data_IF_493575008394
#
_entry.id   IF_493575008394
#
_cell.length_a   1.000
_cell.length_b   1.000
_cell.length_c   1.000
_cell.angle_alpha   90.00
_cell.angle_beta   90.00
_cell.angle_gamma   90.00
#
_symmetry.space_group_name_H-M   'P 1'
#
loop_
_entity.id
_entity.type
_entity.pdbx_description
1 polymer ?
#
# COMPACT_ATOMS: atom_id res chain seq x y z
N UNK A 1 -18.59 11.03 20.91
CA UNK A 1 -17.65 10.94 18.91
C UNK A 1 -16.89 11.80 19.13
N UNK A 2 -15.40 11.02 19.27
CA UNK A 2 -14.18 11.99 19.26
C UNK A 2 -14.39 12.74 17.61
N UNK A 3 -14.56 13.70 17.57
CA UNK A 3 -14.39 14.42 15.94
C UNK A 3 -12.69 14.64 16.05
N UNK A 4 -12.29 13.60 15.11
CA UNK A 4 -10.86 13.95 14.89
C UNK A 4 -10.65 14.10 14.03
N UNK A 5 -9.58 15.74 13.87
CA UNK A 5 -8.88 16.51 12.99
C UNK A 5 -8.27 15.81 11.52
N UNK A 6 -8.69 16.65 10.62
CA UNK A 6 -8.24 16.03 9.92
C UNK A 6 -6.39 15.73 9.54
N UNK A 7 -5.81 16.58 10.52
CA UNK A 7 -4.63 16.22 10.75
C UNK A 7 -3.98 15.19 11.47
N UNK A 8 -4.65 14.48 12.35
CA UNK A 8 -4.91 13.17 13.50
C UNK A 8 -5.05 12.22 12.28
N UNK A 9 -5.70 12.17 11.43
CA UNK A 9 -6.59 10.78 9.86
C UNK A 9 -4.69 11.27 9.50
N UNK A 10 -4.05 12.20 8.60
CA UNK A 10 -3.23 12.04 8.05
C UNK A 10 -2.02 11.79 8.79
N UNK A 11 -2.11 12.10 10.24
CA UNK A 11 -0.95 11.13 11.31
C UNK A 11 -1.16 9.81 11.31
N UNK A 12 -2.33 9.52 11.56
CA UNK A 12 -2.35 7.99 11.58
C UNK A 12 -2.20 7.01 9.91
N UNK A 13 -2.41 7.52 9.08
CA UNK A 13 -2.08 7.09 7.57
C UNK A 13 -0.84 7.33 7.38
N UNK A 14 0.50 7.73 8.28
CA UNK A 14 1.56 8.32 8.06
C UNK A 14 2.12 6.84 8.92
N UNK A 15 1.88 6.93 10.09
CA UNK A 15 2.64 5.92 11.18
C UNK A 15 2.14 4.93 10.57
N UNK A 16 0.75 4.59 10.43
CA UNK A 16 0.45 2.77 9.74
C UNK A 16 1.24 2.81 8.27
N UNK A 17 1.85 3.56 7.23
CA UNK A 17 2.45 3.63 6.51
C UNK A 17 3.57 3.30 6.23
N UNK A 18 4.07 3.71 7.30
CA UNK A 18 5.62 3.76 7.77
C UNK A 18 6.13 2.13 8.57
N UNK A 19 5.00 2.34 9.57
CA UNK A 19 4.49 0.73 10.09
C UNK A 19 4.47 -0.62 8.77
N UNK A 20 3.73 -0.62 7.95
CA UNK A 20 3.53 -1.22 7.17
C UNK A 20 4.83 -1.43 6.14
N UNK A 21 5.13 -0.38 5.83
CA UNK A 21 6.78 -0.58 5.19
C UNK A 21 7.60 -1.16 6.10
N UNK A 22 8.14 -0.38 7.36
CA UNK A 22 8.98 -1.46 8.23
C UNK A 22 9.22 -2.77 8.34
N UNK A 23 7.62 -3.39 8.62
CA UNK A 23 7.27 -4.42 8.85
C UNK A 23 7.53 -5.24 7.15
N UNK A 24 6.86 -4.68 6.42
CA UNK A 24 7.13 -5.89 5.06
C UNK A 24 8.89 -5.26 4.58
N UNK A 25 9.64 -4.50 4.76
CA UNK A 25 11.22 -4.12 4.52
C UNK A 25 12.25 -5.64 5.31
N UNK A 26 11.71 -5.19 6.79
CA UNK A 26 12.25 -6.14 7.62
C UNK A 26 11.83 -7.96 7.13
N UNK A 27 10.82 -8.02 6.77
CA UNK A 27 10.29 -9.39 6.11
C UNK A 27 11.39 -9.93 4.44
N UNK A 28 11.11 -8.65 3.55
CA UNK A 28 11.94 -9.07 2.84
C UNK A 28 13.23 -9.19 2.62
N UNK A 29 14.09 -8.40 3.88
CA UNK A 29 15.33 -8.61 4.06
C UNK A 29 15.88 -9.41 4.74
N UNK A 30 14.67 -10.37 5.83
CA UNK A 30 15.34 -11.44 6.27
C UNK A 30 15.24 -12.96 5.20
N UNK A 31 13.76 -12.81 4.55
CA UNK A 31 13.76 -13.95 3.68
C UNK A 31 14.70 -13.67 3.06
N UNK A 32 15.26 -12.74 2.18
CA UNK A 32 16.29 -12.37 1.39
C UNK A 32 17.49 -13.17 1.77
N UNK A 33 17.85 -12.69 3.00
CA UNK A 33 19.24 -13.23 3.82
C UNK A 33 18.99 -14.74 4.03
N UNK A 34 17.80 -15.19 4.20
CA UNK A 34 17.53 -16.81 4.50
C UNK A 34 18.26 -17.54 3.08
N UNK A 35 17.50 -16.73 2.16
CA UNK A 35 17.68 -17.69 0.88
C UNK A 35 18.93 -17.19 0.15
N UNK A 36 19.77 -16.51 0.45
CA UNK A 36 21.19 -16.06 -0.24
C UNK A 36 22.05 -16.66 0.79
N UNK A 37 21.81 -17.19 2.00
CA UNK A 37 22.84 -18.08 3.14
C UNK A 37 23.47 -16.83 3.71
N UNK A 38 22.75 -15.58 4.12
CA UNK A 38 23.96 -14.43 4.38
C UNK A 38 22.89 -13.40 4.60
N UNK A 39 23.54 -11.88 5.04
CA UNK A 39 22.97 -10.61 4.85
C UNK A 39 24.13 -9.62 4.08
N UNK A 40 23.76 -9.48 2.95
CA UNK A 40 24.68 -8.53 2.26
C UNK A 40 23.88 -7.20 1.79
N UNK A 41 24.95 -6.40 1.68
CA UNK A 41 23.89 -4.75 0.93
C UNK A 41 23.14 -4.78 0.05
N UNK A 42 24.09 -5.42 -1.09
CA UNK A 42 23.22 -5.77 -2.75
C UNK A 42 21.89 -6.42 -2.38
N UNK A 43 21.73 -7.73 -1.44
CA UNK A 43 21.01 -8.29 -1.32
C UNK A 43 19.73 -7.74 -0.19
N UNK A 44 20.11 -6.91 0.51
CA UNK A 44 19.46 -6.00 1.04
C UNK A 44 18.55 -4.83 0.62
N UNK A 45 19.49 -4.23 -0.21
CA UNK A 45 18.75 -3.31 -1.25
C UNK A 45 17.61 -3.98 -2.44
N UNK A 46 17.95 -5.30 -2.93
CA UNK A 46 17.32 -5.81 -4.16
C UNK A 46 16.30 -6.25 -3.49
N UNK A 47 15.76 -6.76 -1.95
CA UNK A 47 14.89 -6.94 -1.57
C UNK A 47 14.16 -6.07 -0.89
N UNK A 48 14.33 -4.90 -0.68
CA UNK A 48 13.81 -3.56 -0.05
C UNK A 48 13.09 -3.21 -1.67
N UNK A 49 13.64 -3.36 -2.63
CA UNK A 49 13.15 -2.81 -3.82
C UNK A 49 11.88 -3.67 -3.97
N UNK A 50 11.99 -5.23 -3.88
CA UNK A 50 11.01 -6.07 -4.40
C UNK A 50 9.51 -5.76 -3.46
N UNK A 51 10.01 -6.17 -2.03
CA UNK A 51 8.97 -4.99 -1.01
C UNK A 51 8.20 -3.89 -1.54
N UNK A 52 9.06 -2.92 -1.93
CA UNK A 52 8.01 -1.70 -2.64
C UNK A 52 7.24 -1.85 -3.44
N UNK A 53 8.05 -2.85 -4.98
CA UNK A 53 6.74 -3.11 -5.64
C UNK A 53 5.87 -3.83 -5.37
N UNK A 54 5.80 -5.17 -4.36
CA UNK A 54 4.22 -5.07 -3.79
C UNK A 54 3.92 -4.47 -3.02
N UNK A 55 4.20 -3.84 -2.48
CA UNK A 55 3.04 -2.79 -1.80
C UNK A 55 2.27 -1.83 -3.14
N UNK A 56 3.13 -0.84 -3.85
CA UNK A 56 2.91 -0.45 -4.77
C UNK A 56 1.76 -1.07 -5.91
N UNK A 57 1.85 -2.24 -6.03
CA UNK A 57 1.19 -3.23 -6.39
C UNK A 57 -0.37 -3.19 -5.83
N UNK A 58 -0.05 -3.40 -4.40
CA UNK A 58 -1.13 -3.56 -3.55
C UNK A 58 -1.96 -2.45 -3.90
N UNK A 59 -1.63 -1.46 -3.70
CA UNK A 59 -2.28 -0.29 -3.89
C UNK A 59 -3.07 0.24 -5.22
N UNK A 60 -2.57 -0.36 -6.19
CA UNK A 60 -3.00 -0.41 -7.77
C UNK A 60 -4.25 -1.56 -7.52
N UNK A 61 -3.86 -2.70 -7.05
CA UNK A 61 -5.20 -3.58 -7.04
C UNK A 61 -6.19 -3.35 -6.01
N UNK A 62 -6.24 -2.38 -4.88
CA UNK A 62 -7.01 -1.94 -4.23
C UNK A 62 -7.90 -0.86 -5.15
N UNK A 63 -6.99 -0.38 -5.92
CA UNK A 63 -7.63 1.18 -6.83
C UNK A 63 -8.57 -0.02 -8.11
N UNK A 64 -7.81 -0.70 -8.74
CA UNK A 64 -8.51 -1.53 -9.71
C UNK A 64 -10.12 -2.23 -9.33
N UNK A 65 -9.72 -3.10 -8.25
CA UNK A 65 -10.81 -3.60 -7.38
C UNK A 65 -12.45 -2.74 -6.77
N UNK A 66 -11.94 -1.89 -6.78
CA UNK A 66 -13.07 -0.83 -5.86
C UNK A 66 -13.31 0.09 -7.35
N UNK A 67 -13.01 0.24 -8.72
CA UNK A 67 -13.30 0.78 -9.71
C UNK A 67 -14.58 -0.49 -10.18
N UNK A 68 -13.55 -1.85 -10.58
CA UNK A 68 -14.24 -2.40 -11.02
C UNK A 68 -15.36 -2.85 -10.48
N UNK A 69 -15.74 -2.96 -9.32
CA UNK A 69 -17.27 -3.33 -8.75
C UNK A 69 -17.96 -2.09 -8.36
N UNK A 70 -17.14 -1.33 -8.75
CA UNK A 70 -18.19 0.19 -8.40
C UNK A 70 -19.15 0.27 -9.97
N UNK A 71 -18.38 -0.20 -10.97
CA UNK A 71 -18.98 0.01 -12.23
C UNK A 71 -19.82 -1.17 -12.93
N UNK A 72 -19.88 -2.30 -12.41
CA UNK A 72 -20.36 -3.54 -12.45
C UNK A 72 -21.75 -3.63 -11.84
N UNK A 73 -21.43 -2.30 -10.29
CA UNK A 73 -23.25 -2.20 -9.39
C UNK A 73 -23.96 -1.01 -10.29
N UNK A 74 -22.93 -0.23 -10.63
CA UNK A 74 -23.75 0.79 -11.63
C UNK A 74 -24.01 0.63 -12.81
N UNK A 75 -23.66 -0.14 -13.23
CA UNK A 75 -24.41 -1.08 -14.71
C UNK A 75 -25.96 -1.67 -14.40
N UNK A 76 -25.61 -2.28 -13.02
CA UNK A 76 -26.61 -3.12 -12.82
C UNK A 76 -27.91 -2.52 -12.05
N UNK A 77 -27.82 -1.51 -10.98
CA UNK A 77 -28.43 -0.56 -10.83
C UNK A 77 -29.24 0.15 -12.36
N UNK A 78 -28.73 0.83 -12.45
CA UNK A 78 -29.01 1.83 -14.25
C UNK A 78 -29.97 0.99 -15.00
N UNK A 79 -29.94 -0.71 -14.88
CA UNK A 79 -30.92 -1.45 -15.63
C UNK A 79 -31.89 -1.68 -15.29
N UNK A 80 -32.13 -1.53 -13.83
CA UNK A 80 -33.51 -1.43 -12.28
C UNK A 80 -34.01 -0.05 -12.26
N UNK A 81 -33.78 1.06 -13.02
CA UNK A 81 -34.11 2.83 -13.32
C UNK A 81 -33.70 3.60 -12.01
N UNK A 82 -32.35 2.60 -10.95
CA UNK A 82 -32.02 3.21 -9.65
C UNK A 82 -30.85 4.02 -9.97
N UNK A 83 -30.66 5.19 -9.72
CA UNK A 83 -29.70 6.08 -9.91
C UNK A 83 -28.18 5.88 -8.11
N UNK A 84 -27.59 5.32 -8.50
CA UNK A 84 -26.29 4.96 -7.89
C UNK A 84 -25.18 5.60 -7.40
N UNK A 85 -25.05 6.26 -6.32
CA UNK A 85 -23.41 7.12 -5.88
C UNK A 85 -22.59 5.83 -5.69
N UNK A 86 -21.79 5.67 -6.36
CA UNK A 86 -20.79 4.91 -6.27
C UNK A 86 -19.56 5.44 -5.16
N UNK A 87 -19.46 4.60 -4.05
CA UNK A 87 -18.34 4.43 -2.82
C UNK A 87 -17.25 4.85 -3.19
N UNK A 88 -16.79 5.89 -2.29
CA UNK A 88 -15.21 6.72 -2.73
C UNK A 88 -14.54 5.65 -2.60
N UNK A 89 -13.18 5.97 -3.07
CA UNK A 89 -11.76 5.34 -2.84
C UNK A 89 -11.37 4.84 -1.70
N UNK A 90 -11.08 3.68 -1.01
CA UNK A 90 -10.42 3.89 0.50
C UNK A 90 -9.06 4.66 0.11
N UNK A 91 -9.11 5.65 0.14
CA UNK A 91 -7.69 6.59 0.11
C UNK A 91 -6.95 6.34 1.45
N UNK A 92 -7.17 6.11 2.46
CA UNK A 92 -6.43 6.30 3.63
C UNK A 92 -5.51 4.53 3.48
N UNK A 93 -6.25 3.17 2.81
CA UNK A 93 -5.38 2.03 2.56
C UNK A 93 -4.70 2.52 1.56
N UNK A 94 -4.98 3.18 0.02
CA UNK A 94 -4.32 3.13 -0.61
C UNK A 94 -2.62 4.25 -0.61
N UNK A 95 -2.72 5.16 0.66
CA UNK A 95 -1.98 5.63 0.71
C UNK A 95 -1.34 5.67 1.96
N UNK A 96 -1.85 4.79 3.00
CA UNK A 96 -0.67 3.70 4.24
C UNK A 96 0.29 2.62 3.03
N UNK A 97 -0.30 2.23 2.00
CA UNK A 97 0.76 1.29 0.99
C UNK A 97 1.22 2.28 0.20
N UNK A 98 1.01 3.15 -0.42
CA UNK A 98 2.26 3.88 -1.29
C UNK A 98 2.80 4.42 0.11
N UNK A 99 2.84 4.77 0.61
CA UNK A 99 4.04 5.88 1.94
C UNK A 99 4.65 4.50 2.29
N UNK A 100 4.45 2.91 2.44
CA UNK A 100 5.39 2.28 3.02
C UNK A 100 6.14 1.64 2.37
N UNK A 101 5.69 1.64 0.49
CA UNK A 101 6.57 1.67 -0.83
C UNK A 101 7.73 2.65 -1.04
N UNK A 102 7.50 3.78 -0.34
CA UNK A 102 8.26 5.27 -0.64
C UNK A 102 9.41 4.59 0.24
N UNK A 103 9.00 4.14 1.38
CA UNK A 103 10.07 4.28 2.93
C UNK A 103 10.93 2.86 2.45
N UNK A 104 10.12 2.03 1.81
CA UNK A 104 10.95 1.04 1.36
C UNK A 104 11.97 1.34 0.01
N UNK A 105 11.74 2.10 -1.07
CA UNK A 105 12.45 2.82 -2.09
C UNK A 105 13.60 3.34 -1.63
N UNK A 106 13.23 4.64 -0.84
CA UNK A 106 13.87 5.36 -0.09
C UNK A 106 15.32 4.33 0.53
N UNK A 107 14.78 3.38 1.72
CA UNK A 107 15.73 2.32 2.14
C UNK A 107 16.79 1.28 0.70
N UNK A 108 16.15 1.44 0.12
CA UNK A 108 16.87 0.47 -0.97
C UNK A 108 18.18 1.40 -1.58
N UNK A 109 17.33 2.60 -1.70
CA UNK A 109 18.39 3.83 -2.58
C UNK A 109 19.62 4.35 -1.08
N UNK A 110 19.19 3.94 -0.06
CA UNK A 110 20.27 4.27 1.22
C UNK A 110 21.32 3.20 0.63
N UNK A 111 20.99 2.18 0.54
CA UNK A 111 21.54 1.08 0.47
C UNK A 111 22.05 0.74 -0.69
N UNK A 112 22.10 1.42 -2.13
CA UNK A 112 22.91 1.62 -3.36
C UNK A 112 23.67 2.28 -3.16
#
# INVERSE_FOLDING_TARGET
MTTQTRAARIGQILLFGLGAGLGTGALCVLIGALLAGGLTRAGAATALGWGGMILTFLAAAIIYSQNGQSQSESNMRARLGESYRAPGLPWAQILTALTGAGVLFLGQFALR
#
